data_IF_742925893695
#
_entry.id   IF_742925893695
#
_cell.length_a   1.000
_cell.length_b   1.000
_cell.length_c   1.000
_cell.angle_alpha   90.00
_cell.angle_beta   90.00
_cell.angle_gamma   90.00
#
_symmetry.space_group_name_H-M   'P 1'
#
loop_
_entity.id
_entity.type
_entity.pdbx_description
1 polymer ?
#
# COMPACT_ATOMS: atom_id res chain seq x y z
N UNK A 1 57.98 20.41 -0.92
CA UNK A 1 57.13 19.59 -1.98
C UNK A 1 56.41 18.51 -1.21
N UNK A 2 57.17 17.55 -0.31
CA UNK A 2 56.29 16.65 0.32
C UNK A 2 55.07 16.65 0.89
N UNK A 3 54.64 17.36 1.71
CA UNK A 3 53.33 17.62 1.72
C UNK A 3 52.63 17.56 0.78
N UNK A 4 52.69 18.06 -0.59
CA UNK A 4 51.32 18.42 -1.92
C UNK A 4 51.45 16.33 -2.11
N UNK A 5 52.64 15.62 -1.83
CA UNK A 5 52.02 14.20 -2.34
C UNK A 5 52.04 13.40 -1.10
N UNK A 6 51.93 13.84 -0.05
CA UNK A 6 50.88 13.03 1.40
C UNK A 6 49.84 13.26 0.72
N UNK A 7 49.20 14.17 0.32
CA UNK A 7 48.14 14.98 0.54
C UNK A 7 47.00 14.56 -0.43
N UNK A 8 48.18 14.24 -1.50
CA UNK A 8 47.53 13.79 -2.57
C UNK A 8 46.95 11.73 -2.69
N UNK A 9 48.27 11.43 -1.96
CA UNK A 9 47.92 9.88 -1.75
C UNK A 9 47.12 9.42 -0.57
N UNK A 10 46.34 10.15 0.25
CA UNK A 10 45.81 9.99 1.09
C UNK A 10 43.70 10.71 0.64
N UNK A 11 44.10 11.32 -0.24
CA UNK A 11 43.14 11.41 -0.78
C UNK A 11 42.78 10.15 -1.75
N UNK A 12 43.89 9.85 -2.94
CA UNK A 12 43.67 8.87 -3.41
C UNK A 12 42.83 7.55 -2.84
N UNK A 13 43.49 7.16 -1.62
CA UNK A 13 43.24 5.16 -0.81
C UNK A 13 41.95 6.40 -0.16
N UNK A 14 41.41 7.59 0.16
CA UNK A 14 40.12 7.92 0.99
C UNK A 14 39.09 7.23 -0.69
N UNK A 15 39.43 7.91 -2.13
CA UNK A 15 38.21 7.47 -2.95
C UNK A 15 38.16 5.75 -3.38
N UNK A 16 39.49 5.23 -3.24
CA UNK A 16 39.90 3.85 -3.30
C UNK A 16 38.66 3.31 -2.65
N UNK A 17 39.07 3.83 -1.13
CA UNK A 17 38.42 2.76 0.05
C UNK A 17 36.74 3.21 0.15
N UNK A 18 36.20 4.76 -0.61
CA UNK A 18 34.75 4.88 -0.74
C UNK A 18 34.34 4.13 -2.07
N UNK A 19 35.43 4.16 -2.80
CA UNK A 19 34.90 2.77 -4.30
C UNK A 19 34.60 1.87 -3.77
N UNK A 20 35.50 0.74 -3.03
CA UNK A 20 35.29 -0.30 -2.09
C UNK A 20 34.15 -0.78 -1.37
N UNK A 21 33.92 -0.01 -0.49
CA UNK A 21 32.48 0.31 -0.04
C UNK A 21 31.23 0.73 -0.77
N UNK A 22 31.00 1.27 -1.93
CA UNK A 22 30.00 1.48 -2.89
C UNK A 22 30.03 -0.26 -3.36
N UNK A 23 31.18 -0.52 -4.04
CA UNK A 23 31.10 -1.79 -4.84
C UNK A 23 30.09 -3.04 -3.75
N UNK A 24 30.48 -3.11 -2.46
CA UNK A 24 30.20 -3.80 -1.46
C UNK A 24 29.00 -3.96 -1.30
N UNK A 25 28.09 -2.50 -1.45
CA UNK A 25 26.57 -2.57 -1.95
C UNK A 25 25.67 -3.99 -2.43
N UNK A 26 25.83 -4.90 -2.39
CA UNK A 26 25.27 -5.97 -2.59
C UNK A 26 23.60 -5.76 -2.45
N UNK A 27 22.72 -5.76 -3.58
CA UNK A 27 21.28 -5.72 -3.35
C UNK A 27 21.20 -7.32 -2.66
N UNK A 28 20.39 -7.51 -1.56
CA UNK A 28 20.32 -8.73 -1.22
C UNK A 28 18.92 -9.34 -2.36
N UNK A 29 19.44 -10.44 -3.01
CA UNK A 29 18.29 -10.74 -4.29
C UNK A 29 17.11 -11.55 -3.53
N UNK A 30 16.33 -10.69 -3.40
CA UNK A 30 15.23 -11.29 -2.54
C UNK A 30 14.44 -12.82 -2.91
N UNK A 31 14.97 -13.96 -2.15
CA UNK A 31 15.04 -15.60 -2.33
C UNK A 31 13.31 -16.01 -1.89
N UNK A 32 12.10 -16.12 -2.82
CA UNK A 32 11.08 -16.29 -2.00
C UNK A 32 10.84 -17.76 -0.86
N UNK A 33 9.88 -18.04 -0.24
CA UNK A 33 10.26 -19.38 0.64
C UNK A 33 9.04 -20.33 0.04
N UNK A 34 9.69 -21.39 0.33
CA UNK A 34 8.14 -22.48 -0.64
C UNK A 34 6.66 -22.06 -0.30
N UNK A 35 6.36 -21.43 0.95
CA UNK A 35 5.32 -20.93 1.26
C UNK A 35 4.75 -20.26 0.28
N UNK A 36 5.53 -18.79 -0.18
CA UNK A 36 5.32 -17.91 -0.61
C UNK A 36 5.20 -18.36 -1.94
N UNK A 37 6.06 -18.83 -2.71
CA UNK A 37 5.62 -19.65 -3.75
C UNK A 37 4.52 -20.36 -4.22
N UNK A 38 4.04 -21.21 -3.39
CA UNK A 38 2.54 -21.77 -3.30
C UNK A 38 1.36 -20.74 -3.52
N UNK A 39 1.43 -19.89 -2.45
CA UNK A 39 0.48 -18.68 -2.02
C UNK A 39 0.20 -17.81 -3.74
N UNK A 40 1.79 -17.84 -4.56
CA UNK A 40 1.56 -17.13 -5.91
C UNK A 40 1.11 -18.11 -6.82
N UNK A 41 1.28 -19.35 -6.78
CA UNK A 41 0.24 -20.05 -7.62
C UNK A 41 -0.51 -19.79 -7.12
N UNK A 42 -1.53 -20.44 -6.24
CA UNK A 42 -2.91 -20.45 -5.88
C UNK A 42 -3.49 -18.96 -6.14
N UNK A 43 -2.97 -17.68 -5.63
CA UNK A 43 -3.50 -16.72 -6.15
C UNK A 43 -3.64 -16.79 -8.25
N UNK A 44 -2.42 -17.29 -8.80
CA UNK A 44 -2.53 -17.22 -10.12
C UNK A 44 -4.07 -17.99 -10.76
N UNK A 45 -4.48 -19.33 -9.95
CA UNK A 45 -4.87 -20.54 -10.32
C UNK A 45 -6.45 -18.99 -9.79
N UNK A 46 -6.29 -18.65 -9.12
CA UNK A 46 -7.65 -17.80 -8.26
C UNK A 46 -7.84 -16.48 -9.41
N UNK A 47 -8.21 -17.09 -10.52
CA UNK A 47 -8.53 -15.87 -11.73
C UNK A 47 -9.20 -15.10 -11.97
N UNK A 48 -10.40 -15.29 -10.73
CA UNK A 48 -11.37 -14.51 -10.33
C UNK A 48 -11.69 -13.60 -9.56
N UNK A 49 -11.69 -12.66 -9.43
CA UNK A 49 -11.94 -11.86 -7.85
C UNK A 49 -13.11 -10.66 -7.72
N UNK A 50 -13.42 -10.09 -6.73
CA UNK A 50 -14.39 -8.79 -6.74
C UNK A 50 -13.04 -8.09 -5.95
N UNK A 51 -13.35 -6.81 -6.45
CA UNK A 51 -12.58 -5.41 -6.31
C UNK A 51 -13.46 -4.68 -5.77
N UNK A 52 -13.47 -4.54 -4.69
CA UNK A 52 -14.54 -4.00 -3.39
C UNK A 52 -14.35 -2.31 -3.41
N UNK A 53 -14.21 -1.09 -3.73
CA UNK A 53 -14.22 -0.16 -3.41
C UNK A 53 -15.43 0.70 -2.53
N UNK A 54 -15.10 0.62 -0.82
CA UNK A 54 -16.67 1.00 -0.12
C UNK A 54 -15.72 2.16 0.99
N UNK A 55 -16.16 2.29 1.23
CA UNK A 55 -15.54 3.62 2.08
C UNK A 55 -16.91 4.93 2.78
N UNK A 56 -16.39 6.12 3.03
CA UNK A 56 -17.09 7.12 3.80
C UNK A 56 -17.29 8.14 2.54
N UNK A 57 -16.75 7.89 1.50
CA UNK A 57 -16.57 8.31 -0.20
C UNK A 57 -17.85 7.71 -0.90
N UNK A 58 -18.42 6.33 -0.46
CA UNK A 58 -19.77 6.19 -0.57
C UNK A 58 -21.23 7.12 -0.61
N UNK A 59 -20.92 8.21 0.88
CA UNK A 59 -21.96 8.19 0.98
C UNK A 59 -22.45 9.91 -0.30
N UNK A 60 -21.27 10.08 -0.93
CA UNK A 60 -21.34 10.96 -1.69
C UNK A 60 -21.95 10.61 -3.15
N UNK A 61 -22.03 8.61 -3.71
CA UNK A 61 -22.23 8.62 -4.32
C UNK A 61 -21.79 9.50 -5.86
N UNK A 62 -20.58 9.83 -5.86
CA UNK A 62 -19.82 10.68 -7.09
C UNK A 62 -17.96 9.53 -7.20
N UNK A 63 -18.05 8.52 -6.24
CA UNK A 63 -16.78 7.55 -6.69
C UNK A 63 -15.76 7.97 -5.57
N UNK A 64 -14.78 6.79 -5.54
CA UNK A 64 -13.73 7.12 -4.20
C UNK A 64 -13.01 8.07 -5.07
N UNK A 65 -12.68 9.28 -5.63
CA UNK A 65 -11.81 10.29 -5.58
C UNK A 65 -12.79 11.08 -5.29
N UNK A 66 -13.92 11.48 -4.66
CA UNK A 66 -14.60 12.49 -4.72
C UNK A 66 -14.30 13.43 -3.73
N UNK A 67 -13.10 13.40 -2.83
CA UNK A 67 -12.62 14.54 -2.54
C UNK A 67 -11.68 15.23 -3.24
N UNK A 68 -10.88 14.09 -3.98
CA UNK A 68 -9.45 15.09 -5.08
C UNK A 68 -10.25 15.82 -5.92
N UNK A 69 -11.01 14.77 -6.93
CA UNK A 69 -12.02 16.14 -7.97
C UNK A 69 -12.77 16.93 -7.23
N UNK A 70 -13.38 16.87 -6.60
CA UNK A 70 -13.99 18.06 -6.20
C UNK A 70 -13.27 19.02 -5.19
N UNK A 71 -11.57 19.02 -4.67
CA UNK A 71 -10.83 19.43 -4.10
C UNK A 71 -11.69 20.08 -2.66
N UNK A 72 -12.55 18.89 -2.13
CA UNK A 72 -12.51 19.02 -0.05
C UNK A 72 -11.51 19.21 0.36
N UNK A 73 -11.63 19.86 1.44
CA UNK A 73 -10.60 19.36 2.68
C UNK A 73 -10.87 18.30 3.45
N UNK A 74 -9.84 18.03 3.64
CA UNK A 74 -9.78 16.84 4.29
C UNK A 74 -9.94 16.15 5.66
N UNK A 75 -10.35 17.85 6.72
CA UNK A 75 -10.95 17.71 8.06
C UNK A 75 -12.24 17.82 8.04
N UNK A 76 -13.16 18.72 6.68
CA UNK A 76 -14.66 18.91 6.74
C UNK A 76 -15.02 17.64 6.13
N UNK A 77 -14.56 16.72 5.21
CA UNK A 77 -14.44 15.43 4.67
C UNK A 77 -14.45 14.52 5.41
N UNK A 78 -13.89 14.29 6.28
CA UNK A 78 -13.54 13.44 7.48
C UNK A 78 -14.75 13.76 8.59
N UNK A 79 -15.54 14.41 8.18
CA UNK A 79 -16.80 14.44 9.67
C UNK A 79 -18.09 14.05 8.28
N UNK A 80 -18.07 13.24 7.54
CA UNK A 80 -18.37 12.11 7.14
C UNK A 80 -18.66 10.83 7.61
N UNK A 81 -17.76 10.50 8.35
CA UNK A 81 -17.37 9.51 9.28
C UNK A 81 -18.62 9.19 10.41
N UNK A 82 -19.10 10.39 10.71
CA UNK A 82 -19.95 10.56 11.70
C UNK A 82 -21.51 10.10 11.20
N UNK A 83 -21.30 10.35 9.73
CA UNK A 83 -22.64 10.00 9.07
C UNK A 83 -23.03 8.25 8.27
N UNK A 84 -21.50 8.13 8.30
CA UNK A 84 -21.52 6.74 7.89
C UNK A 84 -22.25 5.26 8.99
N UNK A 85 -23.47 5.24 8.05
CA UNK A 85 -24.04 3.90 9.43
C UNK A 85 -24.83 3.53 8.30
N UNK A 86 -24.27 2.22 7.78
CA UNK A 86 -24.32 1.42 6.43
C UNK A 86 -25.57 0.42 7.24
N UNK A 87 -26.61 0.56 7.51
CA UNK A 87 -27.52 -0.05 8.40
C UNK A 87 -28.53 -1.03 7.81
N UNK A 88 -27.82 -1.66 6.58
CA UNK A 88 -28.23 -2.86 5.63
C UNK A 88 -27.28 -3.55 5.23
N UNK A 89 -25.57 -3.28 5.82
CA UNK A 89 -24.96 -3.92 5.82
C UNK A 89 -24.79 -5.56 6.04
N UNK A 90 -24.80 -6.53 5.61
CA UNK A 90 -24.24 -7.64 6.09
C UNK A 90 -23.57 -8.60 5.40
N UNK A 91 -22.12 -8.65 5.90
CA UNK A 91 -21.53 -9.08 5.45
C UNK A 91 -21.19 -10.60 4.95
N UNK A 92 -22.49 -11.70 5.34
CA UNK A 92 -22.20 -12.69 5.34
C UNK A 92 -23.03 -13.03 4.07
N UNK A 93 -23.88 -11.75 3.79
CA UNK A 93 -25.11 -12.01 2.71
C UNK A 93 -23.75 -11.48 1.41
N UNK A 94 -23.37 -10.16 1.85
CA UNK A 94 -22.32 -9.55 0.37
C UNK A 94 -21.44 -10.85 0.00
N UNK A 95 -20.67 -11.57 1.05
CA UNK A 95 -19.55 -13.13 1.01
C UNK A 95 -20.43 -14.24 0.12
N UNK A 96 -21.77 -14.16 0.59
CA UNK A 96 -22.55 -15.09 -0.30
C UNK A 96 -22.31 -15.15 -1.50
N UNK A 97 -23.26 -14.04 -2.20
CA UNK A 97 -23.13 -13.59 -3.26
C UNK A 97 -22.07 -13.54 -4.01
N UNK A 98 -21.09 -13.01 -3.66
CA UNK A 98 -19.86 -13.17 -4.31
C UNK A 98 -19.12 -14.30 -4.47
N UNK A 99 -19.38 -15.37 -3.40
CA UNK A 99 -19.02 -16.81 -3.94
C UNK A 99 -19.56 -17.14 -4.79
N UNK A 100 -21.39 -17.24 -4.84
CA UNK A 100 -22.44 -17.73 -5.95
C UNK A 100 -21.70 -17.22 -7.30
N UNK A 101 -20.94 -16.19 -7.43
CA UNK A 101 -20.44 -15.46 -8.88
C UNK A 101 -19.54 -16.41 -9.42
N UNK A 102 -18.97 -17.38 -8.61
CA UNK A 102 -17.73 -17.93 -8.67
C UNK A 102 -16.49 -17.45 -8.33
N UNK A 103 -16.42 -16.11 -8.11
CA UNK A 103 -15.14 -15.39 -7.18
C UNK A 103 -14.39 -16.71 -6.28
N UNK A 104 -12.99 -15.98 -6.02
CA UNK A 104 -12.57 -16.82 -4.99
C UNK A 104 -11.77 -16.55 -4.30
N UNK A 105 -11.57 -14.74 -4.52
CA UNK A 105 -11.57 -13.77 -3.23
C UNK A 105 -12.15 -12.60 -3.64
N UNK A 106 -12.11 -11.77 -2.36
CA UNK A 106 -12.07 -10.24 -2.49
C UNK A 106 -10.98 -9.67 -2.27
N UNK A 107 -10.51 -8.34 -2.82
CA UNK A 107 -9.74 -7.06 -2.71
C UNK A 107 -10.89 -5.95 -2.20
N UNK A 108 -10.57 -5.31 -0.69
CA UNK A 108 -11.06 -4.62 -0.49
C UNK A 108 -10.69 -3.80 -0.13
N UNK A 109 -10.38 -2.08 -0.44
CA UNK A 109 -10.10 -0.97 -0.21
C UNK A 109 -10.13 -0.52 1.36
N UNK A 110 -9.58 -0.90 2.06
CA UNK A 110 -9.07 -0.94 3.79
C UNK A 110 -9.06 0.47 3.71
N UNK A 111 -8.47 1.13 3.08
CA UNK A 111 -7.84 2.52 2.71
C UNK A 111 -7.67 3.19 1.60
N UNK A 112 -8.65 4.33 0.87
CA UNK A 112 -8.16 4.91 -0.02
C UNK A 112 -7.69 6.36 -0.19
N UNK A 113 -7.75 6.50 -1.27
CA UNK A 113 -7.40 8.16 -1.41
C UNK A 113 -7.66 9.19 -0.62
N UNK A 114 -8.89 8.68 0.20
CA UNK A 114 -9.16 9.96 1.23
C UNK A 114 -8.34 9.86 2.24
N UNK A 115 -7.72 8.98 2.89
CA UNK A 115 -6.81 8.86 3.51
C UNK A 115 -7.42 7.76 4.73
N UNK A 116 -8.80 7.92 4.51
CA UNK A 116 -10.22 7.22 5.71
C UNK A 116 -9.49 6.05 5.75
N UNK A 117 -9.21 5.31 7.47
CA UNK A 117 -9.51 4.16 7.49
C UNK A 117 -10.50 3.18 7.97
N UNK A 118 -11.16 2.16 7.31
CA UNK A 118 -12.01 1.13 7.27
C UNK A 118 -12.13 0.48 8.77
N UNK A 119 -10.57 0.63 9.57
CA UNK A 119 -10.36 -0.43 10.10
C UNK A 119 -9.50 0.51 11.55
N UNK A 120 -9.83 0.19 13.08
CA UNK A 120 -9.16 1.05 13.56
C UNK A 120 -7.05 0.64 13.38
N UNK A 121 -7.10 2.00 13.53
CA UNK A 121 -5.63 2.07 13.57
C UNK A 121 -4.83 2.82 14.26
N UNK A 122 -3.60 2.56 15.19
CA UNK A 122 -2.73 3.70 15.77
C UNK A 122 -2.04 4.65 14.91
N UNK A 123 -1.60 4.19 14.14
CA UNK A 123 -1.16 4.96 13.07
C UNK A 123 -1.75 6.06 12.19
N UNK A 124 -2.67 6.77 12.73
CA UNK A 124 -3.53 7.27 11.83
C UNK A 124 -4.84 7.92 12.92
N UNK A 125 -5.18 9.14 13.34
CA UNK A 125 -5.86 9.92 14.03
C UNK A 125 -7.00 10.07 13.14
N UNK A 126 -6.37 10.14 11.86
CA UNK A 126 -7.86 10.53 10.68
C UNK A 126 -8.41 9.12 9.89
#
# INVERSE_FOLDING_TARGET
MPFLFIAMKTRLLSFLLLFLLVCSAQSQTYQPTEENLKSRQEFRDNRFGIFLHWGIYSMLATGEWTMTNKNLNYKEYAKLAGGFYPAKFDAARWVSAIKASGAKYICFTSRHHDGFSMFHTRFSDY
#
